data_IF_208402479417
#
_entry.id   IF_208402479417
#
_cell.length_a   1.000
_cell.length_b   1.000
_cell.length_c   1.000
_cell.angle_alpha   90.00
_cell.angle_beta   90.00
_cell.angle_gamma   90.00
#
_symmetry.space_group_name_H-M   'P 1'
#
loop_
_entity.id
_entity.type
_entity.pdbx_description
1 polymer ?
#
# COMPACT_ATOMS: atom_id res chain seq x y z
N UNK A 1 24.58 -2.84 0.42
CA UNK A 1 24.71 -1.56 0.78
C UNK A 1 24.48 -0.44 0.28
N UNK A 2 25.29 0.07 -1.15
CA UNK A 2 25.17 0.72 -1.42
C UNK A 2 24.17 1.61 -2.62
N UNK A 3 23.10 -0.08 -3.47
CA UNK A 3 22.27 0.18 -4.26
C UNK A 3 21.14 0.64 -3.82
N UNK A 4 20.85 0.51 -2.66
CA UNK A 4 19.79 1.18 -1.81
C UNK A 4 19.63 2.52 -1.47
N UNK A 5 20.62 3.29 -1.46
CA UNK A 5 20.78 4.78 -1.48
C UNK A 5 20.54 5.82 -2.30
N UNK A 6 20.90 5.19 -3.76
CA UNK A 6 20.76 5.77 -5.16
C UNK A 6 19.21 5.93 -5.04
N UNK A 7 18.21 4.72 -5.16
CA UNK A 7 16.59 4.98 -4.71
C UNK A 7 16.13 6.16 -4.27
N UNK A 8 16.78 6.36 -2.88
CA UNK A 8 16.08 7.16 -1.94
C UNK A 8 16.14 8.17 -2.67
N UNK A 9 16.72 8.78 -3.39
CA UNK A 9 16.84 10.32 -4.38
C UNK A 9 15.72 9.98 -4.79
N UNK A 10 15.05 9.26 -5.57
CA UNK A 10 13.64 9.63 -6.50
C UNK A 10 12.84 9.01 -5.64
N UNK A 11 12.72 8.16 -4.88
CA UNK A 11 11.81 8.15 -3.89
C UNK A 11 11.56 8.89 -2.73
N UNK A 12 11.64 9.62 -2.81
CA UNK A 12 11.74 11.30 -1.69
C UNK A 12 10.56 12.48 -2.64
N UNK A 13 10.90 12.06 -4.11
CA UNK A 13 9.77 12.68 -5.01
C UNK A 13 8.76 12.35 -4.88
N UNK A 14 8.41 10.70 -5.30
CA UNK A 14 7.11 10.41 -5.41
C UNK A 14 6.36 10.42 -3.56
N UNK A 15 7.33 9.91 -2.84
CA UNK A 15 6.83 9.92 -1.28
C UNK A 15 5.91 11.65 -1.30
N UNK A 16 6.71 12.85 -1.80
CA UNK A 16 6.10 14.09 -1.29
C UNK A 16 5.21 14.17 -2.16
N UNK A 17 5.19 14.19 -3.80
CA UNK A 17 3.89 13.82 -4.76
C UNK A 17 2.65 12.89 -4.13
N UNK A 18 2.72 11.72 -3.90
CA UNK A 18 1.60 11.13 -2.84
C UNK A 18 1.21 11.56 -1.91
N UNK A 19 2.19 12.56 -0.60
CA UNK A 19 1.93 13.30 0.23
C UNK A 19 0.77 14.07 0.09
N UNK A 20 1.38 14.83 -0.71
CA UNK A 20 0.58 16.73 -1.84
C UNK A 20 -0.96 15.84 -2.25
N UNK A 21 -1.09 14.50 -2.80
CA UNK A 21 -1.96 13.95 -3.56
C UNK A 21 -2.95 13.65 -2.40
N UNK A 22 -2.36 12.88 -1.39
CA UNK A 22 -3.28 12.54 -0.17
C UNK A 22 -4.05 14.18 0.25
N UNK A 23 -3.16 14.86 0.50
CA UNK A 23 -3.32 16.56 1.44
C UNK A 23 -4.44 16.62 0.36
N UNK A 24 -4.83 16.96 -1.09
CA UNK A 24 -5.57 17.54 -1.92
C UNK A 24 -7.23 16.62 -2.11
N UNK A 25 -7.16 15.15 -1.82
CA UNK A 25 -8.15 14.52 -1.96
C UNK A 25 -8.31 14.92 -0.35
N UNK A 26 -8.16 14.60 0.86
CA UNK A 26 -8.73 15.21 1.58
C UNK A 26 -9.38 16.57 1.60
N UNK A 27 -8.80 17.51 1.50
CA UNK A 27 -8.99 18.57 1.07
C UNK A 27 -10.23 19.12 0.60
N UNK A 28 -10.32 18.42 -0.81
CA UNK A 28 -11.41 18.17 -1.69
C UNK A 28 -12.54 17.31 -1.90
N UNK A 29 -12.07 16.54 -1.04
CA UNK A 29 -13.58 14.80 -0.63
C UNK A 29 -14.07 16.02 0.44
N UNK A 30 -15.32 16.23 0.33
CA UNK A 30 -16.78 16.54 0.89
C UNK A 30 -17.19 14.91 1.84
N UNK A 31 -16.69 14.48 1.74
CA UNK A 31 -17.29 12.72 2.05
C UNK A 31 -16.78 12.96 3.99
N UNK A 32 -17.53 13.59 4.61
CA UNK A 32 -18.32 13.20 6.06
C UNK A 32 -17.93 11.80 6.01
N UNK A 33 -17.07 10.70 6.12
CA UNK A 33 -16.79 9.41 6.41
C UNK A 33 -17.28 8.94 8.10
N UNK A 34 -18.38 8.78 8.18
CA UNK A 34 -19.18 8.57 9.26
C UNK A 34 -17.79 7.88 10.47
N UNK A 35 -17.94 8.62 11.48
CA UNK A 35 -16.89 7.98 12.80
C UNK A 35 -17.02 6.75 13.18
N UNK A 36 -17.28 5.71 12.43
CA UNK A 36 -17.81 4.31 13.13
C UNK A 36 -17.53 3.32 11.84
N UNK A 37 -16.75 2.70 11.56
CA UNK A 37 -15.87 2.06 10.75
C UNK A 37 -14.64 2.02 9.99
N UNK A 38 -13.85 1.93 10.32
CA UNK A 38 -12.30 1.80 9.15
C UNK A 38 -12.89 0.65 8.29
N UNK A 39 -13.34 1.16 7.42
CA UNK A 39 -13.86 0.08 6.58
C UNK A 39 -12.74 0.58 5.45
N UNK A 40 -11.55 -1.12 5.72
CA UNK A 40 -10.53 -1.70 4.97
C UNK A 40 -10.96 -0.97 3.55
N UNK A 41 -9.73 -0.03 3.03
CA UNK A 41 -9.80 0.72 1.63
C UNK A 41 -9.71 -1.07 0.55
N UNK A 42 -10.58 -0.40 -0.30
CA UNK A 42 -10.89 -1.19 -1.48
C UNK A 42 -9.70 -1.78 -1.84
N UNK A 43 -8.58 -1.64 -2.23
CA UNK A 43 -7.30 -1.71 -2.23
C UNK A 43 -6.37 -2.50 -1.61
N UNK A 44 -6.62 -2.06 0.20
CA UNK A 44 -6.23 -3.39 0.57
C UNK A 44 -6.49 -4.30 0.63
N UNK A 45 -7.98 -4.79 0.58
CA UNK A 45 -9.03 -5.62 0.69
C UNK A 45 -8.57 -6.51 -0.81
N UNK A 46 -8.29 -5.42 -1.82
CA UNK A 46 -7.89 -6.37 -3.04
C UNK A 46 -6.45 -7.43 -2.90
N UNK A 47 -5.39 -6.43 -1.97
CA UNK A 47 -4.56 -7.01 -1.56
C UNK A 47 -3.94 -8.07 -1.35
N UNK A 48 -5.16 -8.36 -0.08
CA UNK A 48 -5.04 -9.78 1.09
C UNK A 48 -5.95 -10.70 -0.06
N UNK A 49 -6.86 -10.12 -0.45
CA UNK A 49 -7.72 -11.52 -1.63
C UNK A 49 -6.55 -12.16 -2.65
N UNK A 50 -6.24 -11.22 -3.10
CA UNK A 50 -4.74 -11.73 -3.92
C UNK A 50 -3.51 -12.36 -3.46
N UNK A 51 -3.43 -11.64 -2.09
CA UNK A 51 -2.16 -12.69 -1.49
C UNK A 51 -2.68 -13.96 -0.68
N UNK A 52 -4.06 -14.16 -0.01
CA UNK A 52 -4.85 -15.57 -0.31
C UNK A 52 -4.65 -16.72 -0.96
N UNK A 53 -5.10 -16.19 -2.05
CA UNK A 53 -5.10 -16.74 -3.47
C UNK A 53 -4.39 -17.45 -4.05
N UNK A 54 -3.01 -16.34 -4.09
CA UNK A 54 -2.16 -16.29 -4.32
C UNK A 54 -0.56 -16.49 -3.91
N UNK A 55 -1.08 -17.39 -2.56
CA UNK A 55 0.27 -17.14 -1.66
C UNK A 55 1.54 -18.45 -1.61
N UNK A 56 1.16 -19.08 -2.84
CA UNK A 56 2.32 -20.62 -3.15
C UNK A 56 2.93 -19.64 -4.16
N UNK A 57 3.06 -18.61 -4.56
CA UNK A 57 3.60 -18.00 -5.96
C UNK A 57 4.81 -17.29 -5.29
N UNK A 58 5.82 -16.72 -5.99
CA UNK A 58 6.90 -15.62 -5.86
C UNK A 58 5.71 -14.01 -5.94
N UNK A 59 5.24 -13.55 -5.15
CA UNK A 59 4.49 -12.24 -5.35
C UNK A 59 5.46 -11.25 -5.01
N UNK A 60 5.54 -10.32 -5.80
CA UNK A 60 6.44 -9.15 -5.83
C UNK A 60 5.79 -7.67 -5.45
N UNK A 61 6.52 -6.93 -4.88
CA UNK A 61 5.73 -5.56 -4.82
C UNK A 61 4.96 -4.96 -6.20
N UNK A 62 6.04 -5.35 -6.91
CA UNK A 62 5.53 -4.51 -8.85
C UNK A 62 4.13 -4.89 -8.88
N UNK A 63 3.91 -6.26 -8.01
CA UNK A 63 2.88 -7.52 -8.81
C UNK A 63 1.48 -6.41 -8.13
N UNK A 64 1.51 -6.46 -7.11
CA UNK A 64 0.35 -5.46 -6.22
C UNK A 64 0.98 -3.98 -6.90
N UNK A 65 1.48 -3.38 -7.20
CA UNK A 65 1.09 -1.99 -7.85
C UNK A 65 0.25 -2.35 -9.04
N UNK A 66 0.65 -3.07 -9.49
CA UNK A 66 0.05 -3.60 -11.18
C UNK A 66 -1.61 -3.73 -10.86
N UNK A 67 -1.71 -5.04 -9.50
CA UNK A 67 -3.19 -4.74 -9.06
C UNK A 67 -3.90 -3.96 -8.48
N UNK A 68 -3.18 -2.83 -7.94
CA UNK A 68 -4.26 -2.11 -7.03
C UNK A 68 -3.35 -0.44 -8.11
N UNK A 69 -2.95 0.05 -9.11
CA UNK A 69 -3.06 1.13 -9.90
C UNK A 69 -1.83 1.90 -8.66
N UNK A 70 -1.57 1.43 -7.47
CA UNK A 70 -1.23 2.53 -6.83
C UNK A 70 0.17 2.51 -6.89
N UNK A 71 1.26 3.62 -6.43
CA UNK A 71 2.53 3.10 -6.08
C UNK A 71 3.46 2.41 -5.15
N UNK A 72 4.22 1.87 -5.15
CA UNK A 72 4.92 1.38 -3.83
C UNK A 72 5.41 1.52 -2.83
N UNK A 73 5.30 2.88 -2.83
CA UNK A 73 5.03 3.98 -1.27
C UNK A 73 3.49 3.87 -0.94
N UNK A 74 2.70 3.86 -1.35
CA UNK A 74 1.26 4.41 -1.14
C UNK A 74 0.78 3.34 -1.04
N UNK A 75 0.91 2.02 -1.44
CA UNK A 75 0.61 0.53 -1.45
C UNK A 75 1.06 0.28 0.14
N UNK A 76 2.78 0.15 0.20
CA UNK A 76 3.27 0.19 1.30
C UNK A 76 2.60 0.94 2.99
N UNK A 77 2.50 2.00 3.14
CA UNK A 77 1.76 2.92 3.61
C UNK A 77 0.83 2.83 4.07
N UNK A 78 -0.29 2.27 2.93
CA UNK A 78 -1.71 2.22 3.08
C UNK A 78 -2.23 0.83 3.38
N UNK A 79 -1.54 -0.19 3.16
CA UNK A 79 -1.95 -1.17 3.95
C UNK A 79 -0.92 -1.44 5.02
N UNK A 80 -0.07 -0.89 5.62
CA UNK A 80 0.68 -0.94 6.70
C UNK A 80 -0.04 -0.06 8.04
N UNK A 81 -0.73 1.10 7.58
CA UNK A 81 -1.68 1.58 8.59
C UNK A 81 -2.89 1.30 8.43
N UNK A 82 -3.32 0.05 7.29
CA UNK A 82 -4.73 -0.47 7.49
C UNK A 82 -4.34 -1.75 8.48
N UNK A 83 -3.51 -2.38 8.60
CA UNK A 83 -3.11 -4.30 8.56
C UNK A 83 -1.95 -4.16 9.82
N UNK A 84 -1.77 -3.13 10.19
CA UNK A 84 -0.63 -3.20 11.08
C UNK A 84 0.85 -3.82 10.57
N UNK A 85 0.55 -4.41 9.71
CA UNK A 85 2.08 -5.14 9.63
C UNK A 85 2.19 -4.91 7.88
N UNK A 86 3.25 -5.43 7.17
CA UNK A 86 4.03 -4.81 5.64
C UNK A 86 2.96 -6.13 4.92
N UNK A 87 2.69 -6.23 3.61
CA UNK A 87 2.31 -7.28 2.89
C UNK A 87 3.11 -8.47 3.02
N UNK A 88 4.36 -8.28 2.56
CA UNK A 88 5.26 -9.26 2.94
C UNK A 88 5.38 -10.07 4.47
N UNK A 89 4.67 -9.41 5.39
CA UNK A 89 4.74 -9.68 6.87
C UNK A 89 3.66 -10.53 6.53
N UNK A 90 2.13 -10.09 6.21
CA UNK A 90 1.25 -10.63 5.59
C UNK A 90 1.17 -11.85 4.97
N UNK A 91 1.55 -11.79 3.83
CA UNK A 91 2.43 -12.92 3.15
C UNK A 91 3.27 -14.28 3.39
N UNK A 92 3.65 -13.66 4.67
CA UNK A 92 4.70 -15.05 5.32
C UNK A 92 3.77 -15.53 6.36
N UNK A 93 3.03 -15.02 6.82
CA UNK A 93 2.19 -14.79 7.87
C UNK A 93 0.69 -16.44 7.47
N UNK A 94 0.25 -15.96 5.97
CA UNK A 94 -0.47 -16.72 5.18
C UNK A 94 0.14 -18.27 5.16
N UNK A 95 1.05 -17.99 4.90
CA UNK A 95 2.08 -19.35 4.65
C UNK A 95 2.59 -20.44 5.61
N UNK A 96 2.24 -20.43 6.33
CA UNK A 96 2.75 -21.12 7.51
C UNK A 96 1.09 -21.68 8.51
#
# INVERSE_FOLDING_TARGET
>A
HQMIMEEEKDFRKEEIFFFLLEQLIEEYTEQEVPAGNTEQSTEVRAICEFLENHYMENITLDDLCKLTGLSKYYLLRSFTKQKGISPYSYLETIRV
#
